data_IF_801918979797
#
_entry.id   IF_801918979797
#
_cell.length_a   1.000
_cell.length_b   1.000
_cell.length_c   1.000
_cell.angle_alpha   90.00
_cell.angle_beta   90.00
_cell.angle_gamma   90.00
#
_symmetry.space_group_name_H-M   'P 1'
#
loop_
_entity.id
_entity.type
_entity.pdbx_description
1 polymer ?
#
# COMPACT_ATOMS: atom_id res chain seq x y z
N UNK A 1 22.29 -5.49 -0.11
CA UNK A 1 20.94 -4.63 -0.44
C UNK A 1 20.42 -5.26 -1.49
N UNK A 2 19.16 -5.84 -1.94
CA UNK A 2 18.78 -6.62 -3.25
C UNK A 2 18.03 -5.38 -4.18
N UNK A 3 19.20 -4.86 -5.19
CA UNK A 3 18.81 -3.47 -5.29
C UNK A 3 17.59 -3.58 -6.59
N UNK A 4 17.13 -4.87 -7.07
CA UNK A 4 15.74 -5.09 -7.68
C UNK A 4 14.40 -4.83 -6.63
N UNK A 5 14.52 -5.43 -5.47
CA UNK A 5 13.61 -4.61 -4.95
C UNK A 5 13.45 -3.61 -4.29
N UNK A 6 14.74 -2.64 -4.09
CA UNK A 6 14.41 -1.49 -3.87
C UNK A 6 13.94 -0.27 -4.74
N UNK A 7 14.57 -0.74 -5.82
CA UNK A 7 14.00 -0.42 -7.54
C UNK A 7 12.56 -0.70 -7.66
N UNK A 8 12.15 -1.49 -7.26
CA UNK A 8 10.50 -1.72 -7.74
C UNK A 8 9.77 -0.78 -6.24
N UNK A 9 10.08 -0.79 -5.42
CA UNK A 9 9.54 -0.39 -4.00
C UNK A 9 9.53 1.18 -4.32
N UNK A 10 10.88 2.01 -5.19
CA UNK A 10 10.52 3.06 -5.47
C UNK A 10 9.87 3.52 -6.91
N UNK A 11 9.78 2.91 -8.05
CA UNK A 11 8.99 2.82 -9.07
C UNK A 11 7.14 2.58 -8.46
N UNK A 12 7.05 1.64 -7.72
CA UNK A 12 5.71 1.49 -6.71
C UNK A 12 4.98 3.12 -6.32
N UNK A 13 6.08 3.10 -5.55
CA UNK A 13 5.71 4.47 -4.77
C UNK A 13 5.60 5.75 -6.24
N UNK A 14 6.35 6.12 -6.99
CA UNK A 14 6.14 6.99 -8.25
C UNK A 14 4.69 6.17 -8.95
N UNK A 15 4.57 5.28 -9.29
CA UNK A 15 3.07 4.50 -9.63
C UNK A 15 2.13 5.15 -8.73
N UNK A 16 1.97 5.04 -7.62
CA UNK A 16 0.87 5.35 -6.79
C UNK A 16 0.22 7.09 -6.90
N UNK A 17 1.67 7.66 -6.82
CA UNK A 17 1.95 9.13 -6.65
C UNK A 17 1.31 9.32 -7.94
N UNK A 18 1.64 9.21 -9.19
CA UNK A 18 0.69 9.48 -10.38
C UNK A 18 -0.43 9.38 -10.31
N UNK A 19 -0.99 8.39 -10.00
CA UNK A 19 -2.36 8.07 -9.79
C UNK A 19 -3.07 8.94 -8.79
N UNK A 20 -2.78 9.81 -7.46
CA UNK A 20 -3.22 10.38 -7.00
C UNK A 20 -2.80 11.69 -7.73
N UNK A 21 -2.29 12.38 -8.65
CA UNK A 21 -2.36 13.45 -9.23
C UNK A 21 -3.25 13.14 -10.19
N UNK A 22 -2.87 12.18 -10.95
CA UNK A 22 -3.96 12.27 -12.25
C UNK A 22 -5.33 12.43 -11.02
N UNK A 23 -5.81 11.60 -10.49
CA UNK A 23 -7.22 11.76 -9.40
C UNK A 23 -7.22 13.51 -8.55
N UNK A 24 -6.39 14.14 -8.70
CA UNK A 24 -6.40 15.49 -8.19
C UNK A 24 -6.08 15.82 -7.07
N UNK A 25 -5.25 15.02 -6.71
CA UNK A 25 -4.48 14.76 -5.47
C UNK A 25 -3.46 16.36 -5.85
N UNK A 26 -3.83 17.77 -5.06
CA UNK A 26 -2.73 18.48 -5.46
C UNK A 26 -1.30 18.71 -4.44
N UNK A 27 -1.52 17.84 -3.45
CA UNK A 27 -0.34 17.74 -2.44
C UNK A 27 0.05 16.23 -2.07
N UNK A 28 1.21 15.51 -2.25
CA UNK A 28 0.93 14.57 -2.16
C UNK A 28 2.82 14.43 -0.56
N UNK A 29 2.14 13.86 0.66
CA UNK A 29 3.35 13.32 1.35
C UNK A 29 3.58 11.61 1.36
N UNK A 30 5.14 11.62 1.22
CA UNK A 30 5.47 9.83 1.16
C UNK A 30 5.94 9.61 2.28
N UNK A 31 5.80 8.45 2.85
CA UNK A 31 6.29 8.05 4.30
C UNK A 31 7.23 6.45 3.27
N UNK A 32 8.52 6.83 3.26
CA UNK A 32 9.08 5.72 2.21
C UNK A 32 9.75 4.44 3.26
N UNK A 33 9.94 4.63 4.40
CA UNK A 33 10.74 3.56 4.95
C UNK A 33 9.51 2.92 5.90
N UNK A 34 8.11 2.83 5.21
CA UNK A 34 7.17 2.49 6.59
C UNK A 34 6.46 3.44 7.75
N UNK A 35 5.49 3.14 8.33
CA UNK A 35 5.06 3.85 9.31
C UNK A 35 4.89 3.43 10.60
N UNK A 36 5.79 3.29 11.93
CA UNK A 36 5.90 2.54 12.76
C UNK A 36 5.56 3.32 14.08
N UNK A 37 5.15 3.13 14.89
CA UNK A 37 4.50 3.58 16.33
C UNK A 37 5.06 2.43 17.41
N UNK A 38 5.67 3.35 18.05
CA UNK A 38 6.27 2.82 19.36
C UNK A 38 5.91 3.29 20.47
N UNK A 39 5.74 2.12 21.34
CA UNK A 39 4.89 2.06 22.74
C UNK A 39 5.92 3.17 23.42
N UNK A 40 5.56 3.29 24.76
CA UNK A 40 5.97 3.98 26.16
C UNK A 40 7.39 3.64 25.90
N UNK A 41 7.44 1.95 26.58
CA UNK A 41 8.74 0.99 26.88
C UNK A 41 9.40 0.76 25.34
N UNK A 42 9.18 1.57 24.32
CA UNK A 42 9.86 1.70 23.04
C UNK A 42 9.83 0.44 22.42
N UNK A 43 9.00 -0.38 22.77
CA UNK A 43 8.44 -1.36 21.92
C UNK A 43 7.59 -1.08 20.77
N UNK A 44 7.99 -1.83 19.63
CA UNK A 44 6.77 -1.55 18.56
C UNK A 44 5.42 -2.20 18.45
N UNK A 45 4.40 -1.30 18.44
CA UNK A 45 3.44 -1.85 18.96
C UNK A 45 2.30 -2.13 17.65
N UNK A 46 2.62 -1.38 16.73
CA UNK A 46 2.01 -1.08 15.17
C UNK A 46 3.82 -0.81 14.43
N UNK A 47 3.20 -1.45 12.79
CA UNK A 47 4.32 -1.24 11.65
C UNK A 47 3.60 -1.56 10.40
N UNK A 48 3.50 -0.64 9.45
CA UNK A 48 2.90 -0.82 8.16
C UNK A 48 4.10 -0.81 7.44
N UNK A 49 3.73 -1.01 6.15
CA UNK A 49 4.85 -0.55 5.13
C UNK A 49 4.37 0.93 4.49
N UNK A 50 5.22 1.33 3.37
CA UNK A 50 5.20 2.42 3.13
C UNK A 50 3.66 3.18 3.14
N UNK A 51 3.28 4.70 2.99
CA UNK A 51 2.29 5.26 3.07
C UNK A 51 2.71 6.50 2.19
N UNK A 52 1.72 6.74 0.97
CA UNK A 52 1.53 8.04 0.21
C UNK A 52 -0.06 8.01 0.93
N UNK A 53 -0.09 9.86 1.18
CA UNK A 53 -1.26 10.39 1.44
C UNK A 53 -1.45 11.51 0.57
N UNK A 54 -2.71 12.01 0.45
CA UNK A 54 -2.86 13.36 0.01
C UNK A 54 -4.00 14.22 1.06
N UNK A 55 -4.91 15.05 0.86
CA UNK A 55 -5.28 15.72 1.67
C UNK A 55 -7.04 14.71 2.26
N UNK A 56 -7.11 13.92 1.10
CA UNK A 56 -8.26 12.53 1.25
C UNK A 56 -8.07 11.61 1.76
N UNK A 57 -6.86 11.22 1.36
CA UNK A 57 -6.69 9.75 1.12
C UNK A 57 -5.26 9.10 1.77
N UNK A 58 -5.14 8.54 2.61
CA UNK A 58 -3.84 7.31 2.55
C UNK A 58 -4.16 6.26 2.16
N UNK A 59 -2.63 5.93 1.10
CA UNK A 59 -2.78 4.20 0.54
C UNK A 59 -1.38 3.98 1.54
N UNK A 60 -1.33 2.78 2.51
CA UNK A 60 -0.72 1.81 2.84
C UNK A 60 -0.17 0.92 2.60
N UNK A 61 1.00 0.82 1.68
CA UNK A 61 1.53 -0.27 0.77
C UNK A 61 2.26 -1.54 1.54
N UNK A 62 1.87 -2.46 1.16
CA UNK A 62 2.81 -3.97 1.60
C UNK A 62 3.64 -4.32 0.28
N UNK A 63 4.50 -4.59 0.30
CA UNK A 63 5.54 -5.45 -0.23
C UNK A 63 5.73 -6.95 -0.77
N UNK A 64 6.29 -7.56 -1.62
CA UNK A 64 7.17 -9.26 -1.44
C UNK A 64 7.70 -9.42 -2.61
N UNK A 65 8.80 -10.32 -2.91
CA UNK A 65 9.23 -10.60 -4.45
C UNK A 65 8.09 -11.33 -4.77
N UNK A 66 7.27 -12.12 -4.01
CA UNK A 66 6.56 -13.17 -4.41
C UNK A 66 5.14 -12.55 -3.53
N UNK A 67 3.89 -12.02 -4.02
CA UNK A 67 3.13 -11.73 -3.40
C UNK A 67 2.33 -13.12 -3.20
N UNK A 68 2.13 -13.62 -1.61
CA UNK A 68 1.05 -14.63 -1.64
C UNK A 68 -0.64 -14.55 -0.55
N UNK A 69 -0.91 -14.98 -0.29
CA UNK A 69 -2.69 -14.65 0.04
C UNK A 69 -2.16 -14.31 1.65
N UNK A 70 -0.93 -14.83 1.95
CA UNK A 70 -0.71 -14.36 3.40
C UNK A 70 -0.26 -12.82 3.58
N UNK A 71 0.36 -12.53 2.26
CA UNK A 71 1.15 -11.09 2.64
C UNK A 71 -0.11 -10.18 2.43
N UNK A 72 -1.66 -10.77 1.65
CA UNK A 72 -2.43 -10.12 1.94
C UNK A 72 -3.44 -9.96 3.13
N UNK A 73 -3.94 -11.09 3.95
CA UNK A 73 -3.96 -11.21 4.89
C UNK A 73 -3.32 -10.42 6.19
N UNK A 74 -1.62 -10.54 6.43
CA UNK A 74 -1.01 -9.65 7.22
C UNK A 74 -1.48 -8.30 7.01
N UNK A 75 -1.41 -7.30 5.17
CA UNK A 75 -1.79 -5.94 5.35
C UNK A 75 -3.12 -5.85 6.26
N UNK A 76 -4.01 -6.89 5.41
CA UNK A 76 -5.81 -6.27 6.05
C UNK A 76 -5.70 -6.00 7.62
N UNK A 77 -4.94 -6.84 8.43
CA UNK A 77 -4.86 -7.28 9.83
C UNK A 77 -4.27 -5.22 10.21
N UNK A 78 -2.80 -4.98 9.34
CA UNK A 78 -2.44 -3.75 9.56
C UNK A 78 -3.84 -2.54 9.28
N UNK A 79 -4.09 -2.84 8.47
CA UNK A 79 -4.97 -1.92 8.05
C UNK A 79 -5.95 -1.44 8.76
N UNK A 80 -6.97 -2.77 9.25
CA UNK A 80 -7.94 -2.58 10.38
C UNK A 80 -7.44 -2.11 11.74
N UNK A 81 -6.17 -1.86 12.29
CA UNK A 81 -5.46 -1.73 13.41
C UNK A 81 -4.94 -0.11 13.47
N UNK A 82 -5.04 0.49 12.30
CA UNK A 82 -3.99 1.53 11.80
C UNK A 82 -4.33 2.44 12.50
N UNK A 83 -6.21 2.89 12.43
CA UNK A 83 -6.30 4.43 13.06
C UNK A 83 -6.50 3.98 14.60
N UNK A 84 -5.90 2.95 14.80
CA UNK A 84 -6.12 3.30 16.80
C UNK A 84 -4.68 3.65 16.82
N UNK A 85 -3.85 3.34 16.38
CA UNK A 85 -2.24 3.87 16.58
C UNK A 85 -1.74 5.60 15.94
N UNK A 86 -2.55 5.54 14.63
CA UNK A 86 -2.55 6.94 13.55
C UNK A 86 -4.07 8.03 13.37
N UNK A 87 -4.59 8.64 14.95
CA UNK A 87 -5.88 9.31 14.85
C UNK A 87 -5.92 10.19 13.87
N UNK A 88 -4.59 10.82 14.09
CA UNK A 88 -4.43 11.83 13.49
C UNK A 88 -4.78 11.95 12.13
N UNK A 89 -5.16 11.01 11.23
CA UNK A 89 -6.01 10.63 10.53
C UNK A 89 -7.04 10.11 9.90
N UNK A 90 -7.69 10.37 11.21
CA UNK A 90 -9.09 9.86 11.39
C UNK A 90 -10.06 10.53 9.99
N UNK A 91 -9.63 11.28 9.56
CA UNK A 91 -10.48 12.49 8.62
C UNK A 91 -10.26 11.81 7.42
N UNK A 92 -8.87 11.03 6.56
CA UNK A 92 -9.02 10.85 5.52
C UNK A 92 -9.34 9.23 4.85
N UNK A 93 -9.81 8.98 4.07
CA UNK A 93 -10.07 7.10 3.76
C UNK A 93 -8.77 6.74 3.41
N UNK A 94 -8.74 5.40 4.18
CA UNK A 94 -7.82 4.37 4.41
C UNK A 94 -7.80 3.76 3.23
N UNK A 95 -7.09 3.21 2.48
CA UNK A 95 -7.29 2.23 1.24
C UNK A 95 -5.82 1.23 2.14
N UNK A 96 -5.76 0.05 1.25
CA UNK A 96 -4.65 -0.70 1.44
C UNK A 96 -3.97 -1.01 -0.39
N UNK A 97 -2.82 -1.12 -0.16
CA UNK A 97 -1.91 -1.60 -1.81
C UNK A 97 -1.32 -3.13 -1.51
N UNK A 98 -1.10 -3.54 -2.40
CA UNK A 98 -0.41 -4.63 -2.16
C UNK A 98 0.54 -4.67 -3.72
N UNK A 99 2.08 -4.62 -3.53
CA UNK A 99 3.27 -4.80 -4.34
C UNK A 99 3.75 -6.40 -4.66
N UNK A 100 4.27 -7.07 -5.60
CA UNK A 100 4.75 -7.72 -5.85
C UNK A 100 5.59 -7.60 -7.19
N UNK A 101 6.83 -7.92 -7.46
CA UNK A 101 7.78 -8.34 -8.48
C UNK A 101 6.57 -9.43 -8.88
N UNK A 102 6.47 -10.82 -8.46
CA UNK A 102 5.87 -11.55 -9.03
C UNK A 102 4.32 -11.97 -8.47
N UNK A 103 3.36 -11.35 -9.17
CA UNK A 103 2.10 -11.60 -8.86
C UNK A 103 1.31 -12.77 -9.57
N UNK A 104 0.76 -13.38 -8.69
CA UNK A 104 0.25 -14.82 -9.32
C UNK A 104 -1.40 -14.77 -9.13
N UNK A 105 -1.91 -14.78 -10.54
CA UNK A 105 -2.99 -14.22 -11.32
C UNK A 105 -4.24 -14.80 -9.76
N UNK A 106 -4.16 -15.52 -9.19
CA UNK A 106 -4.92 -16.51 -8.24
C UNK A 106 -4.95 -15.04 -6.93
N UNK A 107 -3.72 -14.68 -6.36
CA UNK A 107 -3.01 -13.85 -5.32
C UNK A 107 -4.14 -12.46 -5.80
N UNK A 108 -3.43 -11.72 -7.19
CA UNK A 108 -4.08 -10.68 -7.69
C UNK A 108 -5.83 -10.53 -7.15
N UNK A 109 -6.24 -11.83 -8.30
CA UNK A 109 -7.63 -11.43 -7.68
C UNK A 109 -8.26 -11.74 -6.27
N UNK A 110 -7.65 -12.23 -5.59
CA UNK A 110 -7.96 -12.25 -4.03
C UNK A 110 -7.40 -11.24 -3.48
N UNK A 111 -6.62 -10.51 -3.46
CA UNK A 111 -6.32 -9.06 -3.04
C UNK A 111 -7.06 -7.85 -3.90
N UNK A 112 -7.69 -7.67 -4.95
CA UNK A 112 -8.61 -6.89 -5.36
C UNK A 112 -10.25 -7.48 -4.95
N UNK A 113 -10.44 -8.63 -5.06
CA UNK A 113 -11.94 -8.79 -3.79
C UNK A 113 -11.73 -8.33 -2.11
N UNK A 114 -10.54 -8.56 -1.63
CA UNK A 114 -10.23 -7.63 -0.55
C UNK A 114 -10.43 -6.47 -0.45
N UNK A 115 -10.61 -5.77 -1.55
CA UNK A 115 -10.78 -4.28 -1.73
C UNK A 115 -8.93 -3.13 -1.63
N UNK A 116 -8.47 -4.07 -1.95
CA UNK A 116 -6.70 -3.68 -2.43
C UNK A 116 -6.51 -3.47 -3.70
N UNK A 117 -5.85 -2.13 -3.69
CA UNK A 117 -4.79 -1.90 -4.83
C UNK A 117 -3.78 -2.76 -5.40
N UNK A 118 -3.92 -3.52 -6.08
CA UNK A 118 -2.60 -4.64 -6.51
C UNK A 118 -1.68 -3.94 -7.63
N UNK A 119 -0.54 -4.01 -7.11
CA UNK A 119 0.59 -3.45 -8.22
C UNK A 119 1.28 -4.72 -8.56
N UNK A 120 2.00 -4.24 -9.90
CA UNK A 120 2.70 -5.68 -10.36
C UNK A 120 3.95 -4.47 -11.04
N UNK A 121 5.30 -5.36 -11.72
CA UNK A 121 5.92 -4.92 -12.05
C UNK A 121 5.81 -5.92 -13.83
N UNK A 122 5.53 -4.86 -14.64
CA UNK A 122 5.25 -5.16 -16.34
C UNK A 122 6.49 -4.41 -17.80
N UNK A 123 7.44 -5.64 -17.93
CA UNK A 123 8.12 -4.99 -18.60
C UNK A 123 9.17 -3.87 -18.43
N UNK A 124 9.24 -4.29 -16.72
CA UNK A 124 10.13 -2.84 -16.37
C UNK A 124 9.45 -1.76 -15.52
N UNK A 125 7.62 -1.68 -15.91
CA UNK A 125 7.15 -0.84 -15.30
C UNK A 125 6.48 -0.96 -14.71
N UNK A 126 6.38 -0.58 -13.32
CA UNK A 126 5.09 -0.71 -12.29
C UNK A 126 3.41 -0.21 -12.61
N UNK A 127 2.24 -0.82 -12.46
CA UNK A 127 1.13 -0.71 -12.86
C UNK A 127 0.31 -0.98 -11.87
N UNK A 128 -0.62 -0.51 -11.65
CA UNK A 128 -2.02 -1.42 -10.47
C UNK A 128 -2.78 -2.10 -12.01
N UNK A 129 -3.05 -3.00 -11.45
CA UNK A 129 -3.78 -4.53 -12.14
C UNK A 129 -4.82 -4.50 -11.77
N UNK A 130 -5.80 -3.74 -11.06
CA UNK A 130 -7.10 -3.84 -10.73
C UNK A 130 -7.71 -3.74 -12.32
N UNK A 131 -9.31 -4.55 -11.89
CA UNK A 131 -10.23 -3.80 -12.92
C UNK A 131 -10.75 -2.50 -13.11
N UNK A 132 -11.18 -1.88 -14.73
CA UNK A 132 -11.41 -0.58 -14.71
C UNK A 132 -12.42 0.05 -13.46
N UNK A 133 -13.62 -0.90 -13.16
CA UNK A 133 -14.49 -0.59 -12.08
C UNK A 133 -14.22 -1.00 -10.71
N UNK A 134 -13.00 -1.19 -10.56
CA UNK A 134 -13.04 -1.35 -9.32
C UNK A 134 -12.92 0.08 -8.13
N UNK A 135 -13.49 -0.57 -7.15
CA UNK A 135 -13.45 0.23 -6.25
C UNK A 135 -12.44 -0.17 -5.05
N UNK A 136 -11.56 0.99 -4.65
CA UNK A 136 -10.98 0.47 -3.41
C UNK A 136 -11.85 0.57 -2.03
N UNK A 137 -11.37 -0.70 -0.83
CA UNK A 137 -12.46 -0.52 0.11
C UNK A 137 -11.90 0.48 1.38
N UNK A 138 -12.40 0.96 1.90
CA UNK A 138 -11.99 2.32 2.98
C UNK A 138 -12.18 1.20 4.32
N UNK A 139 -10.84 1.11 4.87
CA UNK A 139 -10.75 0.65 6.42
C UNK A 139 -11.03 1.83 7.47
#
# INVERSE_FOLDING_TARGET
MDDGMDDFEEETRRAIESFLIQNGAKRIISFGSGITKYGRDGRVEMSCGPAIMDDRRIIVIHYAKRLKNANVDWHIEQLMRFRQFFPEHAGKALHGAVGGMVVPEEVQRYAEQQGLYVLTQVDGVVMIKNQPDFVAKTW
#
